data_IF_615038205512
#
_entry.id   IF_615038205512
#
_cell.length_a   1.000
_cell.length_b   1.000
_cell.length_c   1.000
_cell.angle_alpha   90.00
_cell.angle_beta   90.00
_cell.angle_gamma   90.00
#
_symmetry.space_group_name_H-M   'P 1'
#
loop_
_entity.id
_entity.type
_entity.pdbx_description
1 polymer ?
#
# COMPACT_ATOMS: atom_id res chain seq x y z
N UNK A 1 -3.16 -12.51 23.24
CA UNK A 1 -3.11 -13.09 22.53
C UNK A 1 -2.03 -13.31 21.41
N UNK A 2 -1.32 -12.80 21.35
CA UNK A 2 -0.29 -12.67 20.18
C UNK A 2 0.83 -13.54 20.33
N UNK A 3 0.96 -13.93 22.14
CA UNK A 3 2.22 -14.93 22.41
C UNK A 3 1.47 -16.01 22.27
N UNK A 4 0.43 -16.24 22.43
CA UNK A 4 -0.62 -17.81 21.87
C UNK A 4 -0.35 -18.09 20.51
N UNK A 5 0.12 -17.56 19.64
CA UNK A 5 0.18 -17.62 17.80
C UNK A 5 1.72 -17.73 17.81
N UNK A 6 2.55 -17.56 18.52
CA UNK A 6 4.02 -17.74 18.31
C UNK A 6 4.05 -19.10 19.43
N UNK A 7 3.40 -20.01 19.94
CA UNK A 7 3.76 -21.42 20.64
C UNK A 7 3.25 -22.29 19.99
N UNK A 8 2.13 -21.90 18.95
CA UNK A 8 1.36 -22.86 18.16
C UNK A 8 2.35 -23.58 16.94
N UNK A 9 3.41 -24.09 17.03
CA UNK A 9 4.15 -25.14 16.08
C UNK A 9 4.06 -26.40 16.49
N UNK A 10 4.15 -27.50 16.10
CA UNK A 10 3.97 -28.56 16.08
C UNK A 10 5.61 -29.16 16.89
N UNK A 11 6.53 -28.06 16.89
CA UNK A 11 7.83 -28.53 17.34
C UNK A 11 8.49 -27.91 18.52
N UNK A 12 8.54 -28.83 19.43
CA UNK A 12 9.26 -28.90 20.67
C UNK A 12 10.53 -27.97 20.79
N UNK A 13 10.47 -26.53 20.50
CA UNK A 13 11.38 -25.62 20.39
C UNK A 13 12.51 -25.55 22.10
N UNK A 14 13.31 -25.05 21.97
CA UNK A 14 14.15 -24.89 23.46
C UNK A 14 13.83 -23.90 23.98
N UNK A 15 13.91 -24.03 25.21
CA UNK A 15 13.52 -22.65 25.99
C UNK A 15 13.60 -21.57 25.71
N UNK A 16 15.13 -21.39 25.64
CA UNK A 16 15.69 -20.14 25.34
C UNK A 16 15.33 -19.48 24.16
N UNK A 17 14.79 -20.22 22.90
CA UNK A 17 14.69 -19.92 21.11
C UNK A 17 13.00 -19.17 21.52
N UNK A 18 12.29 -20.11 22.56
CA UNK A 18 11.04 -19.34 22.74
C UNK A 18 10.80 -18.19 23.71
N UNK A 19 11.98 -17.80 24.65
CA UNK A 19 11.98 -16.54 25.31
C UNK A 19 12.68 -15.61 24.11
N UNK A 20 13.90 -15.86 23.40
CA UNK A 20 14.27 -14.80 22.38
C UNK A 20 13.35 -14.43 21.79
N UNK A 21 12.69 -15.28 20.98
CA UNK A 21 11.16 -14.67 19.94
C UNK A 21 10.62 -13.88 20.79
N UNK A 22 9.85 -14.58 21.80
CA UNK A 22 9.34 -13.50 22.41
C UNK A 22 9.70 -12.02 22.95
N UNK A 23 11.00 -11.83 23.25
CA UNK A 23 11.45 -10.83 23.65
C UNK A 23 11.35 -9.41 22.19
N UNK A 24 11.82 -10.64 21.06
CA UNK A 24 12.07 -9.69 19.60
C UNK A 24 10.62 -9.05 19.21
N UNK A 25 9.26 -10.10 19.55
CA UNK A 25 7.92 -9.39 19.51
C UNK A 25 7.38 -8.08 20.31
N UNK A 26 8.27 -8.52 22.14
CA UNK A 26 7.43 -7.53 22.92
C UNK A 26 7.18 -6.45 22.59
N UNK A 27 8.12 -5.44 21.80
CA UNK A 27 8.15 -4.12 21.03
C UNK A 27 6.87 -3.75 20.83
N UNK A 28 6.80 -4.64 19.69
CA UNK A 28 5.51 -4.92 18.55
C UNK A 28 4.55 -4.90 19.66
N UNK A 29 4.10 -5.83 20.83
CA UNK A 29 3.28 -6.01 21.49
C UNK A 29 2.85 -4.62 22.55
N UNK A 30 3.76 -4.30 22.66
CA UNK A 30 3.53 -3.24 23.64
C UNK A 30 2.86 -1.83 22.31
N UNK A 31 3.69 -1.58 21.31
CA UNK A 31 2.80 -1.22 20.40
C UNK A 31 1.50 -0.98 19.80
N UNK A 32 1.34 -2.16 19.97
CA UNK A 32 -0.17 -3.14 19.75
C UNK A 32 -1.72 -3.22 20.88
N UNK A 33 -0.58 -2.96 21.96
CA UNK A 33 -2.18 -2.63 22.99
C UNK A 33 -3.53 -1.92 22.67
N UNK A 34 -3.22 -1.12 21.67
CA UNK A 34 -4.28 -0.67 21.50
C UNK A 34 -4.79 -0.03 20.18
N UNK A 35 -4.03 -1.38 19.76
CA UNK A 35 -4.87 -1.86 17.88
C UNK A 35 -5.81 -2.78 17.90
N UNK A 36 -6.87 -2.87 17.03
CA UNK A 36 -7.60 -3.59 16.67
C UNK A 36 -6.42 -4.15 15.13
N UNK A 37 -6.44 -5.52 15.70
CA UNK A 37 -6.06 -6.38 14.46
C UNK A 37 -7.28 -6.79 14.01
N UNK A 38 -7.54 -7.21 13.06
CA UNK A 38 -8.54 -7.34 12.16
C UNK A 38 -8.74 -8.61 11.36
N UNK A 39 -9.86 -9.63 10.50
CA UNK A 39 -9.63 -9.96 9.11
C UNK A 39 -10.73 -9.59 8.16
N UNK A 40 -11.11 -8.38 8.57
CA UNK A 40 -11.85 -7.59 7.57
C UNK A 40 -11.13 -7.47 6.46
N UNK A 41 -11.98 -7.31 5.51
CA UNK A 41 -11.79 -6.81 3.81
C UNK A 41 -11.34 -4.97 4.19
N UNK A 42 -10.22 -4.60 3.91
CA UNK A 42 -9.55 -3.04 4.21
C UNK A 42 -10.94 -2.38 3.53
N UNK A 43 -11.27 -2.05 2.43
CA UNK A 43 -12.26 -1.80 1.81
C UNK A 43 -13.49 -1.22 2.27
N UNK A 44 -13.38 -1.37 3.57
CA UNK A 44 -14.52 -1.35 4.47
C UNK A 44 -13.98 0.18 5.59
N UNK A 45 -12.96 0.18 5.97
CA UNK A 45 -12.09 1.29 6.71
C UNK A 45 -12.05 2.49 5.51
N UNK A 46 -12.32 2.35 4.20
CA UNK A 46 -12.18 3.90 3.65
C UNK A 46 -13.47 4.35 3.21
N UNK A 47 -14.45 3.81 4.44
CA UNK A 47 -15.77 4.14 3.79
C UNK A 47 -16.08 5.70 4.32
N UNK A 48 -16.68 6.73 3.99
CA UNK A 48 -16.41 8.30 4.81
C UNK A 48 -17.57 8.01 6.13
N UNK A 49 -17.08 7.16 7.28
CA UNK A 49 -17.85 6.97 8.23
C UNK A 49 -17.86 8.14 9.37
N UNK A 50 -16.31 8.56 9.16
CA UNK A 50 -15.90 10.01 10.06
C UNK A 50 -14.65 10.77 9.70
N UNK A 51 -14.16 11.74 9.63
CA UNK A 51 -13.10 12.70 9.45
C UNK A 51 -12.40 12.40 10.30
N UNK A 52 -11.80 11.73 11.56
CA UNK A 52 -11.32 11.83 12.42
C UNK A 52 -10.42 10.38 12.17
N UNK A 53 -9.70 10.20 11.40
CA UNK A 53 -9.37 8.97 10.97
C UNK A 53 -8.17 9.39 9.82
N UNK A 54 -7.00 8.97 9.89
CA UNK A 54 -5.62 9.07 9.05
C UNK A 54 -5.71 7.87 8.16
N UNK A 55 -6.02 7.14 7.23
CA UNK A 55 -5.31 6.32 6.26
C UNK A 55 -4.64 6.32 5.62
N UNK A 56 -3.43 5.00 6.20
CA UNK A 56 -2.27 4.72 5.54
C UNK A 56 -2.35 3.68 4.59
N UNK A 57 -2.23 3.47 2.92
CA UNK A 57 -2.19 2.16 2.10
C UNK A 57 -1.04 1.91 1.25
N UNK A 58 -0.55 0.91 1.93
CA UNK A 58 0.60 -0.02 1.56
C UNK A 58 -0.31 -1.13 0.60
N UNK A 59 -0.68 -1.00 -0.38
CA UNK A 59 -1.42 -1.83 -1.26
C UNK A 59 -0.86 -2.72 -2.51
N UNK A 60 -1.40 -3.87 -2.49
CA UNK A 60 -0.37 -4.62 -3.42
C UNK A 60 -0.48 -3.52 -4.94
N UNK A 61 0.73 -3.82 -5.16
CA UNK A 61 1.07 -2.87 -6.48
C UNK A 61 -0.11 -3.05 -7.61
N UNK A 62 -0.10 -1.97 -8.06
CA UNK A 62 -0.98 -1.66 -9.74
C UNK A 62 -0.14 -2.45 -10.64
N UNK A 63 -0.43 -3.54 -11.73
CA UNK A 63 -0.16 -3.74 -12.87
C UNK A 63 0.81 -5.23 -12.11
N UNK A 64 0.59 -5.68 -11.10
CA UNK A 64 1.19 -6.80 -10.02
C UNK A 64 -0.07 -7.79 -11.04
N UNK A 65 0.81 -9.34 -11.05
CA UNK A 65 0.03 -10.03 -11.49
C UNK A 65 -1.76 -10.44 -11.25
N UNK A 66 -2.36 -10.87 -12.39
CA UNK A 66 -3.78 -10.66 -12.21
C UNK A 66 -4.41 -11.42 -10.94
N UNK A 67 -3.62 -12.43 -10.25
CA UNK A 67 -4.07 -13.33 -9.16
C UNK A 67 -2.91 -13.22 -8.26
N UNK A 68 -3.19 -13.27 -7.19
CA UNK A 68 -3.30 -13.26 -5.66
C UNK A 68 -3.13 -14.98 -5.36
N UNK A 69 -2.26 -15.18 -4.28
CA UNK A 69 -2.54 -16.84 -3.74
C UNK A 69 -4.50 -16.93 -2.96
N UNK A 70 -5.16 -15.72 -3.27
CA UNK A 70 -6.80 -15.71 -2.68
C UNK A 70 -7.05 -15.72 -4.53
N UNK A 71 -7.95 -17.45 -4.62
CA UNK A 71 -9.02 -17.50 -5.51
C UNK A 71 -9.95 -16.45 -5.72
N UNK A 72 -10.01 -16.36 -7.27
CA UNK A 72 -10.77 -14.94 -7.58
C UNK A 72 -10.84 -13.80 -7.23
N UNK A 73 -9.51 -12.98 -6.75
CA UNK A 73 -9.21 -12.41 -6.77
C UNK A 73 -8.71 -11.22 -7.54
N UNK A 74 -9.44 -10.24 -7.54
CA UNK A 74 -9.39 -9.35 -8.78
C UNK A 74 -8.42 -7.77 -8.63
N UNK A 75 -6.61 -7.77 -8.82
CA UNK A 75 -6.82 -6.34 -8.80
C UNK A 75 -6.95 -5.28 -9.00
N UNK A 76 -7.35 -5.52 -10.44
CA UNK A 76 -8.13 -4.27 -11.37
C UNK A 76 -9.27 -3.61 -10.85
N UNK A 77 -10.20 -4.65 -10.30
CA UNK A 77 -11.43 -4.45 -9.54
C UNK A 77 -10.88 -3.60 -8.27
N UNK A 78 -10.37 -3.97 -7.49
CA UNK A 78 -9.77 -3.76 -6.35
C UNK A 78 -9.20 -2.13 -6.19
N UNK A 79 -8.26 -1.83 -7.05
CA UNK A 79 -7.30 -0.58 -7.42
C UNK A 79 -8.67 0.41 -7.70
N UNK A 80 -9.56 -0.26 -8.98
CA UNK A 80 -11.29 0.72 -8.73
C UNK A 80 -11.84 1.33 -7.89
N UNK A 81 -12.06 0.38 -7.42
CA UNK A 81 -12.89 0.42 -5.76
C UNK A 81 -12.00 1.15 -5.22
N UNK A 82 -11.09 1.39 -4.48
CA UNK A 82 -9.56 2.24 -3.59
C UNK A 82 -9.68 3.86 -4.27
N UNK A 83 -9.51 3.34 -5.46
CA UNK A 83 -9.88 4.53 -6.38
C UNK A 83 -11.34 5.46 -6.37
N UNK A 84 -11.86 4.94 -6.46
CA UNK A 84 -13.23 5.46 -6.39
C UNK A 84 -13.70 5.97 -5.02
N UNK A 85 -13.46 5.18 -3.86
CA UNK A 85 -13.61 5.55 -2.79
C UNK A 85 -12.42 6.85 -2.31
N UNK A 86 -11.24 6.79 -2.33
CA UNK A 86 -10.84 8.12 -2.03
C UNK A 86 -10.44 9.12 -2.81
N UNK A 87 -11.31 8.89 -3.96
CA UNK A 87 -11.92 10.25 -4.71
C UNK A 87 -13.07 10.93 -3.77
N UNK A 88 -13.96 10.28 -3.02
CA UNK A 88 -14.80 10.47 -2.12
C UNK A 88 -14.07 11.08 -0.29
N UNK A 89 -13.02 10.81 -0.70
CA UNK A 89 -12.67 10.86 0.73
C UNK A 89 -12.53 12.16 1.35
N UNK A 90 -13.09 12.57 2.91
CA UNK A 90 -12.92 13.34 3.53
C UNK A 90 -12.16 13.84 4.53
N UNK A 91 -11.54 12.28 4.89
CA UNK A 91 -10.58 11.85 6.07
C UNK A 91 -9.05 12.13 5.20
N UNK A 92 -8.25 12.44 5.91
CA UNK A 92 -6.66 12.63 5.30
C UNK A 92 -6.36 10.82 4.92
N UNK A 93 -5.66 11.21 3.88
CA UNK A 93 -4.98 9.37 3.06
C UNK A 93 -3.75 9.62 3.15
N UNK A 94 -3.09 8.70 2.92
CA UNK A 94 -1.69 8.35 1.92
C UNK A 94 -1.92 6.97 1.44
N UNK A 95 -1.41 6.65 -0.03
CA UNK A 95 -1.46 6.24 -0.47
C UNK A 95 0.03 5.63 -1.47
N UNK A 96 0.77 4.43 -0.70
CA UNK A 96 2.10 4.14 -1.42
C UNK A 96 1.34 3.07 -2.27
N UNK A 97 2.13 3.28 -3.57
CA UNK A 97 2.16 2.47 -5.05
C UNK A 97 3.66 2.91 -5.81
N UNK A 98 3.80 1.86 -6.87
CA UNK A 98 5.12 1.64 -7.78
C UNK A 98 4.96 2.44 -8.66
N UNK A 99 5.67 3.49 -9.11
CA UNK A 99 5.53 4.11 -10.48
C UNK A 99 6.32 3.11 -11.49
N UNK A 100 7.02 2.33 -11.34
CA UNK A 100 7.47 1.31 -11.99
C UNK A 100 6.74 -0.09 -12.25
N UNK A 101 6.77 -0.60 -13.40
CA UNK A 101 6.33 -1.86 -13.68
C UNK A 101 7.13 -3.08 -12.80
N UNK A 102 6.48 -4.17 -12.51
CA UNK A 102 6.95 -5.21 -11.72
C UNK A 102 8.27 -5.73 -12.44
N UNK A 103 9.22 -5.90 -11.62
CA UNK A 103 10.59 -5.96 -11.83
C UNK A 103 10.85 -8.03 -12.73
N UNK A 104 10.20 -8.61 -12.67
CA UNK A 104 9.59 -9.63 -13.35
C UNK A 104 9.03 -10.12 -15.00
N UNK A 105 8.51 -8.71 -15.15
CA UNK A 105 7.89 -8.52 -16.10
C UNK A 105 9.06 -8.05 -17.25
N UNK A 106 9.28 -9.49 -18.12
CA UNK A 106 10.22 -9.39 -18.79
C UNK A 106 10.08 -9.10 -20.80
N UNK A 107 8.67 -9.03 -20.64
CA UNK A 107 7.97 -9.43 -22.28
C UNK A 107 7.72 -7.83 -22.82
N UNK A 108 7.97 -6.70 -22.16
CA UNK A 108 8.30 -5.27 -22.61
C UNK A 108 9.64 -4.39 -22.12
N UNK A 109 10.16 -3.51 -23.31
CA UNK A 109 11.10 -2.13 -23.16
C UNK A 109 10.54 -1.65 -21.39
N UNK A 110 12.25 -0.97 -20.89
CA UNK A 110 12.12 -0.09 -19.86
C UNK A 110 10.73 0.93 -20.37
N UNK A 111 10.90 1.32 -21.61
CA UNK A 111 10.01 3.08 -21.71
C UNK A 111 8.74 2.06 -21.98
N UNK A 112 8.16 1.30 -22.55
CA UNK A 112 6.74 0.71 -22.88
C UNK A 112 6.62 0.33 -21.01
N UNK A 113 6.79 0.16 -20.18
CA UNK A 113 6.62 -0.67 -18.71
C UNK A 113 5.86 1.13 -17.85
N UNK A 114 7.17 1.96 -18.24
CA UNK A 114 7.12 3.43 -18.00
C UNK A 114 5.46 3.85 -18.41
N UNK A 115 5.45 4.20 -19.94
CA UNK A 115 4.33 4.60 -20.17
C UNK A 115 3.24 3.77 -19.98
N UNK A 116 2.76 2.26 -19.66
CA UNK A 116 2.30 2.00 -19.03
C UNK A 116 1.89 1.89 -17.74
N UNK A 117 2.75 2.29 -17.18
CA UNK A 117 2.27 2.34 -15.66
C UNK A 117 1.95 3.57 -15.39
N UNK A 118 2.35 4.54 -16.32
CA UNK A 118 1.54 6.12 -15.85
C UNK A 118 0.26 6.19 -16.36
N UNK A 119 -0.01 5.34 -17.46
CA UNK A 119 -1.43 5.29 -17.94
C UNK A 119 -1.90 4.38 -16.78
N UNK A 120 -1.89 3.14 -16.31
CA UNK A 120 -3.12 3.28 -14.90
C UNK A 120 -2.75 3.76 -13.70
N UNK A 121 -1.94 4.58 -13.30
CA UNK A 121 -1.47 5.57 -12.80
C UNK A 121 -2.64 6.43 -12.97
N UNK A 122 -2.53 6.87 -13.95
CA UNK A 122 -3.21 7.99 -14.69
C UNK A 122 -4.69 7.72 -14.88
N UNK A 123 -5.15 6.51 -14.71
CA UNK A 123 -6.53 6.10 -14.54
C UNK A 123 -7.51 6.84 -13.27
N UNK A 124 -6.51 6.18 -12.42
CA UNK A 124 -6.87 6.88 -10.93
C UNK A 124 -7.05 7.70 -10.19
N UNK A 125 -5.49 8.25 -10.49
CA UNK A 125 -5.33 9.71 -9.79
C UNK A 125 -4.75 10.91 -10.27
N UNK A 126 -4.62 10.58 -12.11
CA UNK A 126 -4.68 12.15 -12.46
C UNK A 126 -5.34 13.23 -13.01
N UNK A 127 -5.15 14.17 -12.51
CA UNK A 127 -5.79 15.42 -12.47
C UNK A 127 -7.20 15.40 -11.58
N UNK A 128 -6.75 14.64 -10.34
CA UNK A 128 -7.64 14.94 -8.76
C UNK A 128 -7.52 15.41 -7.96
N UNK A 129 -6.62 16.46 -7.79
CA UNK A 129 -5.85 17.35 -7.05
C UNK A 129 -5.08 16.96 -5.64
N UNK A 130 -4.81 15.88 -5.89
CA UNK A 130 -4.25 14.96 -5.56
C UNK A 130 -2.50 15.45 -5.32
N UNK A 131 -1.63 15.20 -4.04
CA UNK A 131 -0.06 15.45 -3.65
C UNK A 131 0.55 14.01 -4.22
N UNK A 132 1.65 14.15 -4.58
CA UNK A 132 2.82 13.11 -5.28
C UNK A 132 3.78 13.15 -4.92
N UNK A 133 4.37 12.46 -3.90
CA UNK A 133 5.77 12.70 -4.13
C UNK A 133 6.70 11.41 -4.23
N UNK A 134 7.69 11.15 -4.83
CA UNK A 134 8.88 10.66 -5.23
C UNK A 134 9.38 10.13 -3.73
N UNK A 135 9.59 8.57 -3.82
CA UNK A 135 10.06 8.41 -2.57
C UNK A 135 11.08 7.05 -3.00
N UNK A 136 12.77 7.65 -2.87
CA UNK A 136 13.35 6.99 -3.73
C UNK A 136 13.96 5.92 -3.10
N UNK A 137 13.66 4.47 -3.32
CA UNK A 137 14.07 3.51 -2.14
C UNK A 137 15.86 3.32 -3.58
N UNK A 138 16.52 2.38 -2.76
CA UNK A 138 17.95 1.63 -3.64
C UNK A 138 17.55 1.41 -4.91
N UNK A 139 16.94 0.73 -5.16
CA UNK A 139 16.40 -0.51 -6.48
C UNK A 139 15.15 -0.10 -7.12
N UNK A 140 14.25 1.53 -6.57
CA UNK A 140 13.04 1.70 -7.28
C UNK A 140 12.51 2.62 -6.72
N UNK A 141 11.66 3.71 -7.69
CA UNK A 141 11.06 4.66 -7.09
C UNK A 141 9.86 3.65 -6.95
N UNK A 142 9.05 4.31 -5.02
CA UNK A 142 7.93 4.53 -4.66
C UNK A 142 7.18 6.09 -4.77
N UNK A 143 5.93 5.92 -5.04
CA UNK A 143 4.78 7.07 -5.26
C UNK A 143 4.22 7.12 -4.39
N UNK A 144 4.61 7.96 -3.24
CA UNK A 144 3.38 8.41 -2.62
C UNK A 144 2.15 9.24 -3.13
N UNK A 145 0.63 9.00 -2.83
CA UNK A 145 -0.20 9.75 -3.09
C UNK A 145 -1.00 10.27 -1.84
N UNK A 146 -1.35 11.10 -2.07
CA UNK A 146 -1.98 11.85 -0.57
C UNK A 146 -3.08 13.25 -0.94
N UNK A 147 -4.31 13.35 -0.50
CA UNK A 147 -5.43 14.73 -0.72
C UNK A 147 -4.80 15.76 0.22
N UNK A 148 -3.85 15.42 1.28
CA UNK A 148 -3.08 16.38 2.08
C UNK A 148 -1.65 16.72 1.50
N UNK A 149 -1.09 17.97 1.74
CA UNK A 149 0.30 18.72 1.06
C UNK A 149 0.58 18.50 2.82
N UNK A 150 2.01 17.44 2.40
CA UNK A 150 2.49 17.54 3.66
C UNK A 150 4.32 18.10 3.96
N UNK A 151 4.74 17.99 2.52
CA UNK A 151 6.03 18.58 2.46
C UNK A 151 6.18 19.33 0.83
N UNK A 152 7.44 20.17 0.98
CA UNK A 152 7.36 20.94 0.16
C UNK A 152 8.15 20.51 -1.20
N UNK A 153 8.07 18.85 -1.47
CA UNK A 153 8.43 17.49 -2.68
C UNK A 153 7.36 17.74 -3.43
N UNK A 154 6.19 17.98 -2.96
CA UNK A 154 5.01 17.15 -3.50
C UNK A 154 4.91 18.49 -4.73
N UNK A 155 4.19 17.51 -5.40
CA UNK A 155 3.59 17.88 -6.70
C UNK A 155 2.33 17.43 -7.28
N UNK A 156 1.38 18.30 -7.79
CA UNK A 156 0.08 18.16 -8.43
C UNK A 156 0.58 17.64 -9.71
N UNK A 157 0.17 15.83 -10.30
CA UNK A 157 -0.11 15.60 -11.23
C UNK A 157 -1.42 15.97 -12.36
N UNK A 158 -0.90 16.90 -13.06
CA UNK A 158 -2.48 17.83 -13.63
C UNK A 158 -1.57 17.91 -15.76
N UNK A 159 -0.36 17.31 -15.58
CA UNK A 159 0.37 16.69 -16.86
C UNK A 159 0.60 15.71 -17.29
N UNK A 160 0.23 15.22 -18.04
CA UNK A 160 0.79 14.14 -18.70
C UNK A 160 2.10 13.77 -18.95
N UNK A 161 2.77 14.91 -19.58
CA UNK A 161 4.26 14.98 -20.02
C UNK A 161 4.59 14.80 -18.42
N UNK A 162 4.41 15.07 -17.32
CA UNK A 162 5.45 15.13 -16.86
C UNK A 162 6.06 13.69 -15.89
N UNK A 163 7.73 13.98 -15.62
CA UNK A 163 7.54 12.62 -15.07
C UNK A 163 7.05 12.24 -13.74
N UNK A 164 6.95 10.99 -13.70
CA UNK A 164 6.77 10.18 -12.60
C UNK A 164 7.24 9.43 -11.71
N UNK A 165 8.58 9.12 -12.49
CA UNK A 165 9.84 8.18 -12.27
C UNK A 165 10.68 8.87 -11.93
#
# INVERSE_FOLDING_TARGET
MLIVQCIDKQYVEQKNDIINRTLRFLPASIKLQNATITQKDCLTYLENDTVKKLILLDVPYIGSKKECGIKDYNYKKFHKKVADLLYKAEYPFIYYCRSSAPKSDKSKSQEDKANIMKMKLGQYFFNKGYYFQKVHLENDTELMISNVHYSESQFQWNDFSQNLL
#
